data_IF_814650213586
#
_entry.id   IF_814650213586
#
_cell.length_a   1.000
_cell.length_b   1.000
_cell.length_c   1.000
_cell.angle_alpha   90.00
_cell.angle_beta   90.00
_cell.angle_gamma   90.00
#
_symmetry.space_group_name_H-M   'P 1'
#
loop_
_entity.id
_entity.type
_entity.pdbx_description
1 polymer ?
2 non-polymer ?
3 water ?
#
# COMPACT_ATOMS: atom_id res chain seq x y z
N UNK A 1 16.00 1.55 -10.63
CA UNK A 1 15.31 1.13 -9.39
C UNK A 1 15.59 -0.34 -9.14
N UNK A 2 16.04 -0.65 -7.93
CA UNK A 2 16.17 -2.02 -7.50
C UNK A 2 14.94 -2.50 -6.78
N UNK A 3 14.98 -3.72 -6.25
CA UNK A 3 13.79 -4.31 -5.66
C UNK A 3 13.41 -3.82 -4.27
N UNK A 4 14.33 -3.18 -3.56
CA UNK A 4 14.13 -2.99 -2.11
C UNK A 4 13.43 -1.66 -1.75
N UNK A 5 12.33 -1.78 -0.99
CA UNK A 5 11.73 -0.67 -0.26
C UNK A 5 12.27 -0.72 1.18
N UNK A 6 12.85 0.40 1.62
CA UNK A 6 13.29 0.54 3.00
C UNK A 6 12.75 1.87 3.58
N UNK A 7 13.10 2.16 4.83
CA UNK A 7 12.59 3.35 5.52
C UNK A 7 13.77 4.03 6.24
N UNK A 8 13.47 5.18 6.84
CA UNK A 8 14.45 5.97 7.56
C UNK A 8 13.87 6.28 8.96
N UNK A 9 14.74 6.73 9.85
CA UNK A 9 14.40 6.84 11.27
C UNK A 9 13.51 8.03 11.62
N UNK A 10 13.66 9.15 10.91
CA UNK A 10 13.06 10.40 11.37
C UNK A 10 12.69 11.44 10.33
N UNK A 11 12.80 12.70 10.73
CA UNK A 11 12.27 13.82 9.92
C UNK A 11 13.21 14.33 8.84
N UNK A 12 14.49 14.01 8.98
CA UNK A 12 15.52 14.42 8.03
C UNK A 12 16.44 13.24 7.79
N UNK A 13 17.18 13.28 6.69
CA UNK A 13 18.12 12.20 6.36
C UNK A 13 19.41 12.32 7.17
N UNK A 14 19.88 11.19 7.68
CA UNK A 14 21.23 11.08 8.24
C UNK A 14 22.27 10.89 7.13
N UNK A 15 23.54 10.97 7.49
CA UNK A 15 24.58 10.66 6.53
C UNK A 15 24.44 9.23 6.01
N UNK A 16 24.15 8.29 6.90
CA UNK A 16 23.97 6.88 6.50
C UNK A 16 22.81 6.78 5.52
N UNK A 17 21.71 7.48 5.81
CA UNK A 17 20.55 7.45 4.91
C UNK A 17 20.96 7.89 3.51
N UNK A 18 21.68 9.00 3.42
CA UNK A 18 22.05 9.56 2.10
C UNK A 18 22.91 8.60 1.30
N UNK A 19 23.80 7.90 2.00
CA UNK A 19 24.66 6.88 1.39
C UNK A 19 23.87 5.66 0.87
N UNK A 20 23.00 5.14 1.72
CA UNK A 20 22.15 3.98 1.40
C UNK A 20 21.23 4.20 0.20
N UNK A 21 20.67 5.41 0.10
CA UNK A 21 19.66 5.68 -0.89
C UNK A 21 20.22 5.62 -2.31
N UNK A 22 21.53 5.81 -2.42
CA UNK A 22 22.26 5.71 -3.71
C UNK A 22 22.45 4.25 -4.18
N UNK A 23 22.28 3.31 -3.27
CA UNK A 23 22.58 1.93 -3.58
C UNK A 23 21.60 1.38 -4.65
N UNK A 24 22.15 0.71 -5.70
CA UNK A 24 21.27 0.26 -6.80
C UNK A 24 20.16 -0.73 -6.45
N UNK A 25 20.32 -1.44 -5.34
CA UNK A 25 19.30 -2.37 -4.85
C UNK A 25 18.08 -1.65 -4.27
N UNK A 26 18.25 -0.39 -3.87
CA UNK A 26 17.11 0.40 -3.39
C UNK A 26 16.20 0.78 -4.59
N UNK A 27 14.89 0.59 -4.41
CA UNK A 27 13.87 1.05 -5.34
C UNK A 27 12.91 2.07 -4.78
N UNK A 28 12.73 2.09 -3.46
CA UNK A 28 11.75 2.99 -2.88
C UNK A 28 11.96 3.24 -1.41
N UNK A 29 11.36 4.32 -0.93
CA UNK A 29 11.30 4.60 0.49
C UNK A 29 9.85 4.57 0.91
N UNK A 30 9.55 3.78 1.94
CA UNK A 30 8.22 3.81 2.56
C UNK A 30 8.31 4.73 3.77
N UNK A 31 7.45 5.75 3.79
CA UNK A 31 7.37 6.70 4.89
C UNK A 31 6.30 6.30 5.91
N UNK A 32 6.58 6.65 7.16
CA UNK A 32 5.70 6.40 8.28
C UNK A 32 5.41 7.71 9.02
N UNK A 33 4.53 7.65 10.02
CA UNK A 33 4.21 8.83 10.80
C UNK A 33 5.46 9.45 11.43
N UNK A 34 6.42 8.61 11.78
CA UNK A 34 7.66 9.08 12.43
C UNK A 34 8.55 9.92 11.49
N UNK A 35 8.22 9.89 10.20
CA UNK A 35 8.91 10.72 9.21
C UNK A 35 8.14 12.00 8.90
N UNK A 36 7.06 12.23 9.63
CA UNK A 36 6.19 13.38 9.37
C UNK A 36 5.99 14.24 10.62
N UNK A 37 6.50 15.47 10.55
CA UNK A 37 6.27 16.49 11.56
C UNK A 37 5.31 17.57 11.08
N UNK A 38 5.55 18.07 9.87
CA UNK A 38 4.72 19.12 9.25
C UNK A 38 4.92 19.16 7.74
N UNK A 39 4.02 19.88 7.06
CA UNK A 39 3.98 19.88 5.61
C UNK A 39 5.31 20.29 4.96
N UNK A 40 5.90 21.39 5.43
CA UNK A 40 7.15 21.85 4.84
C UNK A 40 8.32 20.90 5.08
N UNK A 41 8.36 20.31 6.27
CA UNK A 41 9.39 19.32 6.62
C UNK A 41 9.27 18.08 5.70
N UNK A 42 8.04 17.68 5.38
CA UNK A 42 7.82 16.52 4.50
C UNK A 42 8.33 16.80 3.09
N UNK A 43 7.95 17.96 2.56
CA UNK A 43 8.43 18.37 1.25
C UNK A 43 9.99 18.35 1.21
N UNK A 44 10.61 18.83 2.28
CA UNK A 44 12.07 18.91 2.37
C UNK A 44 12.69 17.50 2.39
N UNK A 45 12.09 16.62 3.19
CA UNK A 45 12.53 15.23 3.28
C UNK A 45 12.43 14.52 1.91
N UNK A 46 11.33 14.71 1.20
CA UNK A 46 11.16 14.06 -0.10
C UNK A 46 12.14 14.61 -1.15
N UNK A 47 12.35 15.92 -1.14
CA UNK A 47 13.38 16.52 -2.00
C UNK A 47 14.73 15.88 -1.70
N UNK A 48 15.05 15.74 -0.43
CA UNK A 48 16.33 15.19 0.00
C UNK A 48 16.51 13.73 -0.40
N UNK A 49 15.44 12.95 -0.25
CA UNK A 49 15.44 11.55 -0.68
C UNK A 49 15.76 11.47 -2.18
N UNK A 50 15.05 12.25 -2.98
CA UNK A 50 15.22 12.20 -4.46
C UNK A 50 16.62 12.68 -4.87
N UNK A 51 17.12 13.69 -4.18
CA UNK A 51 18.49 14.19 -4.44
C UNK A 51 19.55 13.16 -4.04
N UNK A 52 19.31 12.46 -2.94
CA UNK A 52 20.28 11.47 -2.46
C UNK A 52 20.35 10.25 -3.37
N UNK A 53 19.22 9.85 -3.96
CA UNK A 53 19.15 8.65 -4.80
C UNK A 53 19.88 8.82 -6.11
N UNK A 54 19.90 10.05 -6.64
CA UNK A 54 20.61 10.36 -7.92
C UNK A 54 20.10 9.57 -9.14
N UNK A 55 18.90 9.04 -9.02
CA UNK A 55 18.16 8.34 -10.08
C UNK A 55 16.72 8.34 -9.57
N UNK A 56 15.75 8.02 -10.43
CA UNK A 56 14.37 7.92 -9.99
C UNK A 56 14.22 6.91 -8.84
N UNK A 57 13.46 7.31 -7.84
CA UNK A 57 13.17 6.46 -6.70
C UNK A 57 11.72 6.70 -6.28
N UNK A 58 11.04 5.64 -5.84
CA UNK A 58 9.64 5.74 -5.43
C UNK A 58 9.55 6.18 -3.99
N UNK A 59 8.57 7.03 -3.69
CA UNK A 59 8.25 7.40 -2.31
C UNK A 59 6.79 7.03 -2.07
N UNK A 60 6.59 6.14 -1.09
CA UNK A 60 5.29 5.55 -0.82
C UNK A 60 4.92 5.67 0.65
N UNK A 61 3.64 5.47 0.94
CA UNK A 61 3.10 5.62 2.29
C UNK A 61 1.79 4.86 2.38
N UNK A 62 1.49 4.33 3.57
CA UNK A 62 0.16 3.77 3.85
C UNK A 62 -0.81 4.89 4.20
N UNK A 63 -1.52 5.40 3.20
CA UNK A 63 -2.45 6.52 3.39
C UNK A 63 -3.82 6.10 2.85
N UNK A 64 -4.55 5.33 3.64
CA UNK A 64 -5.82 4.74 3.25
C UNK A 64 -6.99 5.60 3.66
N UNK A 65 -6.82 6.30 4.79
CA UNK A 65 -7.90 6.96 5.51
C UNK A 65 -8.23 6.22 6.80
N UNK A 66 -8.94 6.91 7.71
CA UNK A 66 -9.41 6.27 8.93
C UNK A 66 -8.25 5.83 9.82
N UNK A 67 -8.23 4.57 10.16
CA UNK A 67 -7.20 4.02 11.04
C UNK A 67 -5.78 4.04 10.46
N UNK A 68 -5.69 4.17 9.13
CA UNK A 68 -4.39 4.14 8.44
C UNK A 68 -4.23 5.42 7.62
N UNK A 69 -3.70 6.45 8.27
CA UNK A 69 -3.38 7.72 7.61
C UNK A 69 -2.12 8.25 8.27
N UNK A 70 -0.95 8.09 7.64
CA UNK A 70 0.31 8.45 8.31
C UNK A 70 0.48 9.96 8.49
N UNK A 71 -0.01 10.74 7.51
CA UNK A 71 0.15 12.19 7.55
C UNK A 71 -1.24 12.80 7.77
N UNK A 72 -1.43 13.36 8.97
CA UNK A 72 -2.74 13.91 9.38
C UNK A 72 -2.70 15.43 9.60
N UNK A 73 -1.83 15.90 10.49
CA UNK A 73 -1.80 17.30 10.84
C UNK A 73 -1.34 18.10 9.61
N UNK A 74 -2.17 19.02 9.16
CA UNK A 74 -1.86 19.85 7.99
C UNK A 74 -2.31 19.20 6.69
N UNK A 75 -2.91 18.01 6.82
CA UNK A 75 -3.61 17.33 5.70
C UNK A 75 -5.12 17.28 5.96
N UNK A 76 -5.89 17.05 4.91
CA UNK A 76 -7.30 16.72 5.07
C UNK A 76 -7.41 15.33 5.68
N UNK A 77 -8.31 15.16 6.64
CA UNK A 77 -8.56 13.83 7.17
C UNK A 77 -9.44 13.04 6.22
N UNK A 78 -9.05 11.81 5.93
CA UNK A 78 -9.78 10.93 5.04
C UNK A 78 -10.49 9.90 5.92
N UNK A 79 -11.76 9.60 5.62
CA UNK A 79 -12.48 8.66 6.51
C UNK A 79 -12.01 7.23 6.37
N UNK A 80 -12.38 6.36 7.33
CA UNK A 80 -12.28 4.91 7.09
C UNK A 80 -12.95 4.56 5.78
N UNK A 81 -12.30 3.68 5.01
CA UNK A 81 -12.87 3.25 3.71
C UNK A 81 -14.28 2.68 3.86
N UNK A 82 -14.58 2.08 5.01
CA UNK A 82 -15.93 1.60 5.33
C UNK A 82 -17.03 2.67 5.17
N UNK A 83 -16.70 3.92 5.46
CA UNK A 83 -17.75 4.95 5.55
C UNK A 83 -18.47 5.28 4.24
N UNK A 84 -17.78 5.16 3.11
CA UNK A 84 -18.41 5.61 1.85
C UNK A 84 -19.74 4.92 1.59
N UNK A 85 -19.75 3.59 1.69
CA UNK A 85 -20.95 2.78 1.46
C UNK A 85 -22.07 3.00 2.50
N UNK A 86 -21.74 3.64 3.62
CA UNK A 86 -22.74 3.93 4.65
C UNK A 86 -23.59 5.14 4.29
N UNK A 87 -23.07 5.96 3.37
CA UNK A 87 -23.77 7.14 2.86
C UNK A 87 -24.53 6.82 1.58
N UNK A 88 -25.62 7.55 1.36
CA UNK A 88 -26.42 7.34 0.15
C UNK A 88 -25.64 7.62 -1.14
N UNK A 89 -24.81 8.67 -1.10
CA UNK A 89 -24.02 9.09 -2.24
C UNK A 89 -22.59 8.53 -2.10
N UNK A 90 -22.49 7.27 -1.67
CA UNK A 90 -21.20 6.67 -1.39
C UNK A 90 -20.24 6.54 -2.57
N UNK A 91 -20.75 6.30 -3.78
CA UNK A 91 -19.86 6.22 -4.94
C UNK A 91 -19.16 7.55 -5.24
N UNK A 92 -19.94 8.63 -5.22
CA UNK A 92 -19.37 9.97 -5.43
C UNK A 92 -18.37 10.30 -4.33
N UNK A 93 -18.73 9.96 -3.09
CA UNK A 93 -17.86 10.27 -1.95
C UNK A 93 -16.59 9.45 -1.97
N UNK A 94 -16.68 8.19 -2.39
CA UNK A 94 -15.47 7.35 -2.48
C UNK A 94 -14.49 7.92 -3.53
N UNK A 95 -15.01 8.39 -4.66
CA UNK A 95 -14.15 9.00 -5.68
C UNK A 95 -13.48 10.26 -5.12
N UNK A 96 -14.25 11.07 -4.37
CA UNK A 96 -13.73 12.27 -3.77
C UNK A 96 -12.62 11.92 -2.77
N UNK A 97 -12.84 10.87 -2.00
CA UNK A 97 -11.87 10.42 -1.01
C UNK A 97 -10.56 9.97 -1.65
N UNK A 98 -10.68 9.20 -2.72
CA UNK A 98 -9.49 8.72 -3.42
C UNK A 98 -8.71 9.86 -4.05
N UNK A 99 -9.46 10.77 -4.68
CA UNK A 99 -8.89 11.94 -5.34
C UNK A 99 -8.18 12.84 -4.35
N UNK A 100 -8.86 13.15 -3.24
CA UNK A 100 -8.32 14.03 -2.24
C UNK A 100 -7.04 13.44 -1.59
N UNK A 101 -7.12 12.17 -1.23
CA UNK A 101 -6.00 11.49 -0.60
C UNK A 101 -4.77 11.53 -1.52
N UNK A 102 -4.98 11.16 -2.77
CA UNK A 102 -3.90 11.06 -3.75
C UNK A 102 -3.36 12.46 -4.05
N UNK A 103 -4.27 13.43 -4.26
CA UNK A 103 -3.86 14.78 -4.60
C UNK A 103 -2.98 15.42 -3.56
N UNK A 104 -3.34 15.26 -2.28
CA UNK A 104 -2.56 15.89 -1.22
C UNK A 104 -1.18 15.25 -1.12
N UNK A 105 -1.11 13.93 -1.32
CA UNK A 105 0.19 13.27 -1.37
C UNK A 105 1.07 13.77 -2.53
N UNK A 106 0.49 13.83 -3.73
CA UNK A 106 1.21 14.35 -4.91
C UNK A 106 1.75 15.76 -4.65
N UNK A 107 0.93 16.60 -4.04
CA UNK A 107 1.31 17.97 -3.69
C UNK A 107 2.49 18.05 -2.68
N UNK A 108 2.77 16.95 -1.97
CA UNK A 108 3.91 16.89 -1.07
C UNK A 108 4.99 15.94 -1.59
N UNK A 109 4.97 15.67 -2.89
CA UNK A 109 6.06 14.98 -3.60
C UNK A 109 6.19 13.51 -3.18
N UNK A 110 5.05 12.90 -2.84
CA UNK A 110 4.94 11.46 -2.60
C UNK A 110 4.38 10.80 -3.86
N UNK A 111 4.98 9.68 -4.30
CA UNK A 111 4.51 9.01 -5.51
C UNK A 111 3.20 8.27 -5.33
N UNK A 112 3.09 7.53 -4.23
CA UNK A 112 1.95 6.64 -4.09
C UNK A 112 1.57 6.31 -2.67
N UNK A 113 0.29 6.01 -2.50
CA UNK A 113 -0.23 5.41 -1.26
C UNK A 113 -0.48 3.95 -1.54
N UNK A 114 -0.15 3.08 -0.56
CA UNK A 114 -0.41 1.66 -0.71
C UNK A 114 -1.90 1.41 -0.43
N UNK A 115 -2.70 1.59 -1.47
CA UNK A 115 -4.17 1.59 -1.37
C UNK A 115 -4.72 1.41 -2.77
N UNK A 116 -5.95 0.86 -2.89
CA UNK A 116 -6.93 0.53 -1.86
C UNK A 116 -6.89 -0.89 -1.29
N UNK A 117 -7.39 -1.00 -0.05
CA UNK A 117 -7.74 -2.27 0.54
C UNK A 117 -8.94 -2.82 -0.20
N UNK A 118 -8.79 -4.03 -0.74
CA UNK A 118 -9.86 -4.78 -1.44
C UNK A 118 -10.34 -5.99 -0.63
N UNK A 119 -9.87 -6.09 0.61
CA UNK A 119 -10.31 -7.13 1.54
C UNK A 119 -11.79 -6.96 1.81
N UNK A 120 -12.45 -8.07 2.17
CA UNK A 120 -13.91 -8.13 2.29
C UNK A 120 -14.30 -8.45 3.72
N UNK A 121 -15.13 -7.59 4.30
CA UNK A 121 -15.59 -7.79 5.66
C UNK A 121 -14.79 -7.01 6.70
N UNK A 122 -15.38 -6.96 7.87
CA UNK A 122 -14.85 -6.16 8.97
C UNK A 122 -14.38 -6.99 10.18
N UNK A 123 -14.49 -8.32 10.11
CA UNK A 123 -14.28 -9.18 11.29
C UNK A 123 -12.80 -9.47 11.62
N UNK A 124 -11.90 -9.19 10.71
CA UNK A 124 -10.48 -9.32 11.01
C UNK A 124 -10.00 -8.05 11.70
N UNK A 125 -9.53 -8.16 12.94
CA UNK A 125 -9.25 -6.96 13.75
C UNK A 125 -8.28 -6.01 13.05
N UNK A 126 -7.26 -6.55 12.39
CA UNK A 126 -6.27 -5.70 11.71
C UNK A 126 -6.87 -4.95 10.50
N UNK A 127 -7.91 -5.51 9.90
CA UNK A 127 -8.57 -4.88 8.74
C UNK A 127 -9.73 -4.01 9.23
N UNK A 128 -10.82 -4.62 9.69
CA UNK A 128 -11.93 -3.83 10.28
C UNK A 128 -12.48 -2.84 9.30
N UNK A 129 -12.65 -1.58 9.73
CA UNK A 129 -13.25 -0.54 8.87
C UNK A 129 -12.30 0.01 7.78
N UNK A 130 -11.13 -0.62 7.62
CA UNK A 130 -10.31 -0.40 6.41
C UNK A 130 -10.93 -1.00 5.15
N UNK A 131 -11.87 -1.94 5.29
CA UNK A 131 -12.53 -2.55 4.15
C UNK A 131 -13.66 -1.65 3.66
N UNK A 132 -13.90 -1.64 2.35
CA UNK A 132 -14.98 -0.82 1.78
C UNK A 132 -16.38 -1.40 2.02
N UNK A 133 -16.43 -2.65 2.43
CA UNK A 133 -17.71 -3.34 2.60
C UNK A 133 -17.52 -4.80 2.99
N UNK A 134 -18.64 -5.51 3.16
CA UNK A 134 -18.66 -6.92 3.61
C UNK A 134 -19.17 -7.93 2.57
N UNK A 135 -19.46 -7.44 1.38
CA UNK A 135 -19.86 -8.29 0.26
C UNK A 135 -19.17 -7.82 -1.01
N UNK A 136 -19.14 -8.70 -2.00
CA UNK A 136 -18.40 -8.45 -3.22
C UNK A 136 -18.80 -7.15 -3.90
N UNK A 137 -20.11 -6.95 -4.04
CA UNK A 137 -20.58 -5.83 -4.82
C UNK A 137 -20.37 -4.50 -4.10
N UNK A 138 -20.52 -4.48 -2.77
CA UNK A 138 -20.30 -3.24 -2.04
C UNK A 138 -18.83 -2.86 -2.12
N UNK A 139 -17.95 -3.83 -1.96
CA UNK A 139 -16.51 -3.54 -2.06
C UNK A 139 -16.15 -3.05 -3.47
N UNK A 140 -16.63 -3.73 -4.51
CA UNK A 140 -16.29 -3.32 -5.87
C UNK A 140 -16.84 -1.95 -6.22
N UNK A 141 -18.08 -1.70 -5.84
CA UNK A 141 -18.73 -0.45 -6.19
C UNK A 141 -17.94 0.74 -5.65
N UNK A 142 -17.50 0.64 -4.40
CA UNK A 142 -16.88 1.78 -3.73
C UNK A 142 -15.36 1.84 -3.96
N UNK A 143 -14.68 0.70 -3.90
CA UNK A 143 -13.25 0.69 -4.26
C UNK A 143 -12.98 1.17 -5.69
N UNK A 144 -13.82 0.77 -6.64
CA UNK A 144 -13.67 1.24 -8.02
C UNK A 144 -13.71 2.77 -8.12
N UNK A 145 -14.61 3.38 -7.35
CA UNK A 145 -14.71 4.83 -7.37
C UNK A 145 -13.46 5.47 -6.76
N UNK A 146 -12.99 4.91 -5.65
CA UNK A 146 -11.77 5.37 -4.97
C UNK A 146 -10.59 5.29 -5.93
N UNK A 147 -10.48 4.16 -6.64
CA UNK A 147 -9.46 3.96 -7.67
C UNK A 147 -9.52 5.03 -8.76
N UNK A 148 -10.71 5.31 -9.25
CA UNK A 148 -10.90 6.32 -10.26
C UNK A 148 -10.35 7.69 -9.80
N UNK A 149 -10.62 8.03 -8.53
CA UNK A 149 -10.08 9.25 -7.93
C UNK A 149 -8.57 9.30 -7.92
N UNK A 150 -7.94 8.20 -7.49
CA UNK A 150 -6.49 8.14 -7.45
C UNK A 150 -5.91 8.34 -8.85
N UNK A 151 -6.49 7.63 -9.81
CA UNK A 151 -5.99 7.69 -11.18
C UNK A 151 -6.18 9.07 -11.82
N UNK A 152 -7.25 9.76 -11.42
CA UNK A 152 -7.52 11.09 -11.99
C UNK A 152 -6.38 12.07 -11.78
N UNK A 153 -5.64 11.94 -10.67
CA UNK A 153 -4.52 12.84 -10.40
C UNK A 153 -3.14 12.22 -10.68
N UNK A 154 -3.15 11.05 -11.30
CA UNK A 154 -1.93 10.44 -11.80
C UNK A 154 -1.18 9.57 -10.80
N UNK A 155 -1.88 9.11 -9.77
CA UNK A 155 -1.27 8.21 -8.80
C UNK A 155 -1.48 6.70 -9.16
N UNK A 156 -0.40 5.94 -9.06
CA UNK A 156 -0.42 4.52 -9.25
C UNK A 156 -1.20 3.87 -8.11
N UNK A 157 -1.90 2.78 -8.42
CA UNK A 157 -2.77 2.12 -7.45
C UNK A 157 -2.20 0.76 -7.05
N UNK A 158 -2.52 0.35 -5.81
CA UNK A 158 -2.06 -0.91 -5.23
C UNK A 158 -3.20 -1.64 -4.53
N UNK A 159 -3.62 -2.76 -5.08
CA UNK A 159 -4.61 -3.59 -4.41
C UNK A 159 -3.97 -4.38 -3.30
N UNK A 160 -4.64 -4.46 -2.17
CA UNK A 160 -4.21 -5.32 -1.07
C UNK A 160 -5.40 -5.88 -0.27
N UNK A 161 -5.26 -7.01 0.42
CA UNK A 161 -4.04 -7.83 0.51
C UNK A 161 -4.38 -9.16 -0.18
N UNK A 162 -3.94 -9.31 -1.43
CA UNK A 162 -4.31 -10.45 -2.29
C UNK A 162 -3.94 -11.80 -1.68
N UNK A 163 -4.84 -12.82 -1.74
CA UNK A 163 -6.18 -12.94 -2.32
C UNK A 163 -7.36 -12.56 -1.41
N UNK A 164 -7.06 -11.91 -0.29
CA UNK A 164 -8.08 -11.38 0.62
C UNK A 164 -7.77 -11.69 2.07
N UNK A 165 -7.64 -10.63 2.87
CA UNK A 165 -7.30 -10.72 4.29
C UNK A 165 -8.52 -10.48 5.21
N UNK A 166 -9.71 -10.38 4.64
CA UNK A 166 -10.91 -9.96 5.36
C UNK A 166 -11.46 -10.92 6.40
N UNK A 167 -11.11 -12.20 6.26
CA UNK A 167 -11.73 -13.26 7.10
C UNK A 167 -10.74 -13.93 8.04
N UNK A 168 -9.58 -13.30 8.27
CA UNK A 168 -8.63 -13.81 9.26
C UNK A 168 -9.18 -13.48 10.65
N UNK A 169 -9.88 -14.44 11.26
CA UNK A 169 -10.64 -14.15 12.50
C UNK A 169 -10.11 -14.93 13.69
N UNK A 170 -9.24 -15.92 13.44
CA UNK A 170 -8.61 -16.70 14.49
C UNK A 170 -7.18 -16.22 14.66
N UNK A 171 -6.62 -16.47 15.84
CA UNK A 171 -5.21 -16.21 16.10
C UNK A 171 -4.43 -17.53 16.05
N UNK A 172 -3.50 -17.62 15.11
CA UNK A 172 -2.67 -18.82 14.95
C UNK A 172 -1.67 -18.96 16.10
N UNK A 173 -1.41 -17.83 16.78
CA UNK A 173 -0.35 -17.71 17.81
C UNK A 173 1.04 -17.85 17.20
N UNK A 174 1.10 -17.85 15.88
CA UNK A 174 2.34 -17.89 15.11
C UNK A 174 2.52 -16.54 14.44
N UNK A 175 3.61 -16.39 13.69
CA UNK A 175 3.85 -15.17 12.92
C UNK A 175 2.93 -15.06 11.69
N UNK A 176 2.44 -16.19 11.18
CA UNK A 176 1.59 -16.19 9.98
C UNK A 176 0.16 -16.65 10.30
N UNK A 177 -0.83 -15.75 10.12
CA UNK A 177 -2.22 -16.16 10.29
C UNK A 177 -2.62 -17.18 9.24
N UNK A 178 -3.61 -18.00 9.57
CA UNK A 178 -4.21 -18.93 8.64
C UNK A 178 -5.65 -18.50 8.40
N UNK A 179 -6.14 -18.76 7.20
CA UNK A 179 -7.55 -18.64 6.86
C UNK A 179 -8.00 -20.01 6.39
N UNK A 180 -8.78 -20.70 7.22
CA UNK A 180 -9.10 -22.13 7.02
C UNK A 180 -10.33 -22.42 6.16
N UNK A 181 -10.88 -21.39 5.52
CA UNK A 181 -12.05 -21.59 4.69
C UNK A 181 -11.77 -22.52 3.53
N UNK A 182 -12.71 -23.42 3.24
CA UNK A 182 -12.59 -24.26 2.05
C UNK A 182 -12.67 -23.49 0.73
N UNK A 183 -13.38 -22.36 0.74
CA UNK A 183 -13.41 -21.48 -0.43
C UNK A 183 -13.29 -20.02 0.00
N UNK A 184 -12.50 -19.27 -0.77
CA UNK A 184 -12.41 -17.81 -0.66
C UNK A 184 -12.81 -17.13 -1.97
N UNK A 185 -13.69 -17.77 -2.74
CA UNK A 185 -14.05 -17.31 -4.09
C UNK A 185 -14.57 -15.87 -4.10
N UNK A 186 -15.37 -15.52 -3.10
CA UNK A 186 -15.94 -14.17 -3.03
C UNK A 186 -14.81 -13.15 -2.84
N UNK A 187 -13.94 -13.43 -1.87
CA UNK A 187 -12.80 -12.55 -1.58
C UNK A 187 -11.95 -12.36 -2.85
N UNK A 188 -11.65 -13.45 -3.55
CA UNK A 188 -10.82 -13.36 -4.73
C UNK A 188 -11.51 -12.69 -5.91
N UNK A 189 -12.83 -12.87 -6.01
CA UNK A 189 -13.64 -12.25 -7.06
C UNK A 189 -13.37 -10.74 -7.14
N UNK A 190 -13.21 -10.11 -5.97
CA UNK A 190 -12.95 -8.67 -5.93
C UNK A 190 -11.63 -8.33 -6.64
N UNK A 191 -10.58 -9.08 -6.31
CA UNK A 191 -9.28 -8.91 -6.96
C UNK A 191 -9.32 -9.23 -8.46
N UNK A 192 -9.94 -10.34 -8.82
CA UNK A 192 -10.12 -10.69 -10.22
C UNK A 192 -10.76 -9.56 -11.04
N UNK A 193 -11.83 -8.99 -10.50
CA UNK A 193 -12.59 -7.92 -11.14
C UNK A 193 -11.72 -6.69 -11.40
N UNK A 194 -10.98 -6.27 -10.38
CA UNK A 194 -10.17 -5.08 -10.50
C UNK A 194 -8.97 -5.30 -11.44
N UNK A 195 -8.42 -6.51 -11.43
CA UNK A 195 -7.36 -6.87 -12.38
C UNK A 195 -7.90 -6.81 -13.80
N UNK A 196 -9.04 -7.44 -14.03
CA UNK A 196 -9.64 -7.45 -15.39
C UNK A 196 -9.98 -6.04 -15.89
N UNK A 197 -10.40 -5.18 -14.97
CA UNK A 197 -10.69 -3.80 -15.28
C UNK A 197 -9.45 -3.02 -15.71
N UNK A 198 -8.25 -3.53 -15.36
CA UNK A 198 -6.99 -2.88 -15.68
C UNK A 198 -6.68 -1.68 -14.80
N UNK A 199 -7.26 -1.65 -13.60
CA UNK A 199 -7.17 -0.46 -12.74
C UNK A 199 -6.17 -0.56 -11.57
N UNK A 200 -5.47 -1.69 -11.48
CA UNK A 200 -4.44 -1.87 -10.45
C UNK A 200 -3.04 -1.89 -11.09
N UNK A 201 -2.20 -0.95 -10.70
CA UNK A 201 -0.80 -0.91 -11.15
C UNK A 201 0.10 -1.86 -10.35
N UNK A 202 -0.30 -2.14 -9.12
CA UNK A 202 0.48 -2.96 -8.22
C UNK A 202 -0.43 -3.78 -7.32
N UNK A 203 0.18 -4.77 -6.66
CA UNK A 203 -0.56 -5.62 -5.72
C UNK A 203 0.33 -5.98 -4.56
N UNK A 204 -0.23 -5.91 -3.36
CA UNK A 204 0.42 -6.42 -2.16
C UNK A 204 -0.33 -7.68 -1.72
N UNK A 205 0.38 -8.81 -1.63
CA UNK A 205 -0.25 -10.07 -1.20
C UNK A 205 -0.35 -10.14 0.33
N UNK A 206 -1.29 -10.96 0.80
CA UNK A 206 -1.50 -11.22 2.21
C UNK A 206 -0.46 -12.18 2.76
N UNK A 207 0.08 -11.85 3.94
CA UNK A 207 0.93 -12.77 4.71
C UNK A 207 0.00 -13.70 5.50
N UNK A 208 -0.67 -14.58 4.76
CA UNK A 208 -1.74 -15.46 5.28
C UNK A 208 -1.64 -16.78 4.52
N UNK A 209 -1.77 -17.89 5.26
CA UNK A 209 -1.84 -19.21 4.67
C UNK A 209 -3.31 -19.62 4.49
N UNK A 210 -3.64 -20.13 3.30
CA UNK A 210 -4.97 -20.62 2.96
C UNK A 210 -4.81 -22.11 2.64
N UNK A 211 -4.82 -22.96 3.69
CA UNK A 211 -4.43 -24.38 3.53
C UNK A 211 -5.27 -25.25 2.59
N UNK A 212 -6.50 -24.85 2.29
CA UNK A 212 -7.28 -25.58 1.28
C UNK A 212 -6.83 -25.29 -0.15
N UNK A 213 -5.94 -24.31 -0.30
CA UNK A 213 -5.42 -23.93 -1.60
C UNK A 213 -3.93 -24.28 -1.73
N UNK A 214 -3.14 -23.89 -0.74
CA UNK A 214 -1.69 -23.96 -0.79
C UNK A 214 -1.10 -23.83 0.61
N UNK A 215 0.05 -24.44 0.81
CA UNK A 215 0.66 -24.53 2.12
C UNK A 215 1.49 -23.31 2.54
N UNK A 216 1.88 -22.44 1.59
CA UNK A 216 2.69 -21.27 1.89
C UNK A 216 1.85 -19.96 1.95
N UNK A 217 2.31 -18.95 2.72
CA UNK A 217 1.57 -17.70 2.76
C UNK A 217 1.50 -17.12 1.36
N UNK A 218 0.40 -16.47 1.00
CA UNK A 218 0.25 -15.94 -0.34
C UNK A 218 1.46 -15.10 -0.74
N UNK A 219 1.93 -14.29 0.21
CA UNK A 219 3.08 -13.37 -0.01
C UNK A 219 4.41 -14.09 -0.28
N UNK A 220 4.46 -15.38 -0.04
CA UNK A 220 5.63 -16.20 -0.34
C UNK A 220 5.33 -17.47 -1.12
N UNK A 221 4.24 -17.48 -1.90
CA UNK A 221 3.73 -18.67 -2.56
C UNK A 221 3.70 -18.52 -4.07
N UNK A 222 4.44 -19.37 -4.77
CA UNK A 222 4.39 -19.43 -6.23
C UNK A 222 2.99 -19.77 -6.75
N UNK A 223 2.26 -20.60 -5.99
CA UNK A 223 0.87 -20.91 -6.33
C UNK A 223 0.08 -19.59 -6.43
N UNK A 224 0.11 -18.81 -5.36
CA UNK A 224 -0.65 -17.56 -5.32
C UNK A 224 -0.12 -16.48 -6.26
N UNK A 225 1.20 -16.27 -6.24
CA UNK A 225 1.79 -15.15 -6.96
C UNK A 225 2.04 -15.38 -8.44
N UNK A 226 2.18 -16.65 -8.83
CA UNK A 226 2.46 -16.96 -10.25
C UNK A 226 1.28 -17.68 -10.88
N UNK A 227 0.98 -18.89 -10.40
CA UNK A 227 -0.10 -19.68 -11.00
C UNK A 227 -1.44 -18.93 -11.01
N UNK A 228 -1.81 -18.34 -9.87
CA UNK A 228 -3.10 -17.67 -9.78
C UNK A 228 -2.99 -16.23 -10.28
N UNK A 229 -2.16 -15.43 -9.61
CA UNK A 229 -2.11 -14.00 -9.89
C UNK A 229 -1.70 -13.68 -11.32
N UNK A 230 -0.69 -14.38 -11.84
CA UNK A 230 -0.19 -14.10 -13.18
C UNK A 230 -0.94 -14.92 -14.23
N UNK A 231 -0.95 -16.23 -14.08
CA UNK A 231 -1.41 -17.11 -15.16
C UNK A 231 -2.94 -17.16 -15.24
N UNK A 232 -3.61 -17.36 -14.11
CA UNK A 232 -5.08 -17.43 -14.15
C UNK A 232 -5.70 -16.05 -14.28
N UNK A 233 -5.25 -15.11 -13.46
CA UNK A 233 -5.88 -13.79 -13.35
C UNK A 233 -5.33 -12.74 -14.31
N UNK A 234 -4.14 -12.99 -14.89
CA UNK A 234 -3.58 -12.11 -15.92
C UNK A 234 -3.05 -10.77 -15.44
N UNK A 235 -2.67 -10.72 -14.17
CA UNK A 235 -2.15 -9.49 -13.59
C UNK A 235 -0.81 -9.17 -14.22
N UNK A 236 -0.67 -7.93 -14.72
CA UNK A 236 0.56 -7.48 -15.39
C UNK A 236 1.40 -6.50 -14.59
N UNK A 237 0.96 -6.10 -13.41
CA UNK A 237 1.59 -5.04 -12.64
C UNK A 237 2.71 -5.50 -11.71
N UNK A 238 3.09 -4.61 -10.82
CA UNK A 238 4.13 -4.85 -9.83
C UNK A 238 3.56 -5.63 -8.63
N UNK A 239 4.28 -6.65 -8.17
CA UNK A 239 3.93 -7.35 -6.93
C UNK A 239 4.93 -6.99 -5.84
N UNK A 240 4.40 -6.48 -4.73
CA UNK A 240 5.18 -6.11 -3.56
C UNK A 240 5.17 -7.28 -2.59
N UNK A 241 6.24 -7.49 -1.82
CA UNK A 241 6.22 -8.53 -0.79
C UNK A 241 5.53 -8.02 0.46
N UNK A 242 5.37 -8.96 1.41
CA UNK A 242 5.10 -8.63 2.81
C UNK A 242 6.30 -7.92 3.43
N UNK A 243 6.10 -7.29 4.58
CA UNK A 243 7.21 -6.74 5.32
C UNK A 243 8.12 -7.88 5.82
N UNK A 244 9.27 -8.05 5.19
CA UNK A 244 10.13 -9.20 5.46
C UNK A 244 10.80 -9.16 6.83
N UNK A 245 11.03 -7.97 7.38
CA UNK A 245 11.56 -7.89 8.75
C UNK A 245 10.62 -8.60 9.77
N UNK A 246 9.35 -8.76 9.41
CA UNK A 246 8.31 -9.45 10.18
C UNK A 246 8.50 -10.99 10.26
N UNK A 247 9.13 -11.55 9.23
CA UNK A 247 9.33 -13.00 9.11
C UNK A 247 10.46 -13.46 10.03
N UNK A 248 10.22 -14.55 10.76
CA UNK A 248 11.24 -15.13 11.63
C UNK A 248 12.32 -15.86 10.85
N UNK A 249 13.54 -15.84 11.38
CA UNK A 249 14.67 -16.47 10.71
C UNK A 249 14.75 -17.98 10.93
N UNK A 250 14.04 -18.49 11.93
CA UNK A 250 14.14 -19.91 12.33
C UNK A 250 13.73 -20.87 11.21
N UNK A 251 12.77 -20.45 10.38
CA UNK A 251 12.36 -21.21 9.19
C UNK A 251 12.87 -20.59 7.89
N UNK A 252 12.75 -19.27 7.76
CA UNK A 252 12.96 -18.60 6.48
C UNK A 252 14.40 -18.12 6.26
N UNK A 253 15.24 -18.23 7.29
CA UNK A 253 16.62 -17.78 7.20
C UNK A 253 16.72 -16.28 7.48
N UNK A 254 17.91 -15.72 7.28
CA UNK A 254 18.15 -14.31 7.52
C UNK A 254 17.51 -13.44 6.45
N UNK A 255 17.62 -12.12 6.61
CA UNK A 255 16.95 -11.15 5.72
C UNK A 255 17.34 -11.29 4.23
N UNK A 256 18.60 -11.65 3.96
CA UNK A 256 19.01 -11.87 2.57
C UNK A 256 18.29 -13.10 1.98
N UNK A 257 18.24 -14.20 2.72
CA UNK A 257 17.52 -15.39 2.24
C UNK A 257 16.01 -15.12 2.08
N UNK A 258 15.43 -14.40 3.03
CA UNK A 258 14.00 -14.08 2.94
C UNK A 258 13.66 -13.19 1.75
N UNK A 259 14.56 -12.27 1.43
CA UNK A 259 14.43 -11.39 0.27
C UNK A 259 14.50 -12.20 -1.02
N UNK A 260 15.53 -13.03 -1.13
CA UNK A 260 15.68 -13.94 -2.26
C UNK A 260 14.43 -14.80 -2.48
N UNK A 261 13.91 -15.37 -1.39
CA UNK A 261 12.79 -16.29 -1.50
C UNK A 261 11.51 -15.57 -1.93
N UNK A 262 11.32 -14.34 -1.47
CA UNK A 262 10.16 -13.56 -1.87
C UNK A 262 10.20 -13.28 -3.36
N UNK A 263 11.37 -12.91 -3.85
CA UNK A 263 11.56 -12.60 -5.25
C UNK A 263 11.34 -13.88 -6.11
N UNK A 264 11.93 -14.99 -5.68
CA UNK A 264 11.77 -16.27 -6.41
C UNK A 264 10.30 -16.71 -6.43
N UNK A 265 9.57 -16.40 -5.36
CA UNK A 265 8.16 -16.79 -5.22
C UNK A 265 7.25 -16.01 -6.17
N UNK A 266 7.69 -14.84 -6.59
CA UNK A 266 6.95 -14.04 -7.57
C UNK A 266 6.78 -12.57 -7.23
N UNK A 267 7.39 -12.11 -6.14
CA UNK A 267 7.43 -10.66 -5.88
C UNK A 267 8.43 -9.98 -6.82
N UNK A 268 8.05 -8.78 -7.28
CA UNK A 268 8.98 -7.88 -8.01
C UNK A 268 9.84 -7.05 -7.08
N UNK A 269 9.25 -6.66 -5.96
CA UNK A 269 9.89 -5.77 -4.99
C UNK A 269 9.64 -6.30 -3.59
N UNK A 270 10.55 -5.99 -2.69
CA UNK A 270 10.50 -6.48 -1.32
C UNK A 270 10.55 -5.30 -0.37
N UNK A 271 9.87 -5.45 0.78
CA UNK A 271 9.81 -4.42 1.82
C UNK A 271 10.54 -4.90 3.06
N UNK A 272 11.43 -4.07 3.59
CA UNK A 272 12.03 -4.30 4.88
C UNK A 272 11.84 -3.05 5.73
N UNK A 273 10.84 -3.11 6.62
CA UNK A 273 10.44 -1.94 7.40
C UNK A 273 10.93 -2.08 8.82
N UNK A 274 11.23 -0.94 9.44
CA UNK A 274 11.55 -0.86 10.86
C UNK A 274 12.69 -1.77 11.30
N UNK A 275 13.65 -1.99 10.40
CA UNK A 275 14.80 -2.82 10.71
C UNK A 275 15.99 -2.44 9.82
N UNK A 276 16.55 -1.27 10.09
CA UNK A 276 17.68 -0.75 9.34
C UNK A 276 18.83 -1.77 9.19
N UNK A 277 19.18 -2.48 10.26
CA UNK A 277 20.24 -3.47 10.20
C UNK A 277 19.99 -4.55 9.14
N UNK A 278 18.73 -4.99 9.02
CA UNK A 278 18.32 -6.00 8.04
C UNK A 278 18.41 -5.41 6.62
N UNK A 279 17.93 -4.19 6.46
CA UNK A 279 17.97 -3.53 5.15
C UNK A 279 19.42 -3.42 4.65
N UNK A 280 20.32 -3.01 5.54
CA UNK A 280 21.75 -2.92 5.17
C UNK A 280 22.34 -4.31 4.85
N UNK A 281 21.98 -5.33 5.63
CA UNK A 281 22.43 -6.68 5.33
C UNK A 281 22.00 -7.09 3.92
N UNK A 282 20.75 -6.80 3.57
CA UNK A 282 20.27 -7.11 2.22
C UNK A 282 21.03 -6.29 1.15
N UNK A 283 21.19 -4.99 1.34
CA UNK A 283 21.98 -4.17 0.39
C UNK A 283 23.41 -4.74 0.23
N UNK A 284 24.02 -5.09 1.36
CA UNK A 284 25.39 -5.61 1.38
C UNK A 284 25.55 -6.98 0.72
N UNK A 285 24.51 -7.81 0.72
CA UNK A 285 24.64 -9.21 0.36
C UNK A 285 23.75 -9.76 -0.75
N UNK A 286 22.73 -9.02 -1.17
CA UNK A 286 21.86 -9.53 -2.23
C UNK A 286 22.44 -9.20 -3.63
N UNK A 287 22.61 -10.21 -4.49
CA UNK A 287 23.04 -9.85 -5.84
C UNK A 287 22.16 -8.76 -6.50
N UNK A 288 22.80 -7.85 -7.24
CA UNK A 288 22.13 -6.71 -7.84
C UNK A 288 21.22 -7.12 -8.98
N UNK A 289 19.97 -6.70 -8.88
CA UNK A 289 18.99 -6.93 -9.93
C UNK A 289 18.24 -5.61 -10.10
N UNK A 290 17.87 -5.29 -11.33
CA UNK A 290 17.08 -4.10 -11.61
C UNK A 290 15.61 -4.49 -11.79
N UNK A 291 14.74 -3.55 -11.45
CA UNK A 291 13.29 -3.67 -11.62
C UNK A 291 12.81 -2.46 -12.43
N UNK A 292 13.16 -2.42 -13.72
CA UNK A 292 12.83 -1.22 -14.52
C UNK A 292 11.34 -0.94 -14.62
N UNK A 293 10.54 -2.01 -14.60
CA UNK A 293 9.09 -1.87 -14.72
C UNK A 293 8.50 -1.16 -13.49
N UNK A 294 9.28 -1.02 -12.42
CA UNK A 294 8.83 -0.26 -11.24
C UNK A 294 8.67 1.22 -11.55
N UNK A 295 9.34 1.73 -12.58
CA UNK A 295 9.26 3.15 -12.93
C UNK A 295 7.83 3.53 -13.35
N UNK A 296 7.03 2.52 -13.73
CA UNK A 296 5.60 2.71 -14.00
C UNK A 296 4.82 3.26 -12.80
N UNK A 297 5.38 3.12 -11.61
CA UNK A 297 4.72 3.57 -10.38
C UNK A 297 5.02 5.02 -9.99
N UNK A 298 5.94 5.68 -10.70
CA UNK A 298 6.25 7.08 -10.46
C UNK A 298 5.01 7.92 -10.77
N UNK A 299 4.76 8.93 -9.94
CA UNK A 299 3.55 9.74 -10.12
C UNK A 299 3.60 10.46 -11.48
N UNK A 300 2.42 10.64 -12.07
CA UNK A 300 2.31 11.16 -13.45
C UNK A 300 2.04 12.65 -13.52
N UNK A 301 1.68 13.25 -12.39
CA UNK A 301 1.39 14.68 -12.32
C UNK A 301 2.22 15.38 -11.25
N UNK A 302 2.38 16.70 -11.43
CA UNK A 302 3.10 17.56 -10.52
C UNK A 302 2.29 18.83 -10.27
N UNK A 303 2.07 19.14 -8.99
CA UNK A 303 1.45 20.41 -8.58
C UNK A 303 1.71 20.65 -7.09
N UNK A 304 1.54 21.91 -6.67
CA UNK A 304 1.77 22.30 -5.28
C UNK A 304 0.46 22.28 -4.48
N UNK A 305 0.58 22.35 -3.17
CA UNK A 305 -0.60 22.35 -2.31
C UNK A 305 -1.40 23.65 -2.50
N UNK A 306 -0.69 24.76 -2.70
CA UNK A 306 -1.35 26.03 -3.01
C UNK A 306 -2.23 25.94 -4.25
N UNK A 307 -1.70 25.32 -5.31
CA UNK A 307 -2.47 25.16 -6.55
C UNK A 307 -3.68 24.26 -6.27
N UNK A 308 -3.45 23.14 -5.59
CA UNK A 308 -4.50 22.20 -5.28
C UNK A 308 -5.66 22.88 -4.54
N UNK A 309 -5.31 23.67 -3.53
CA UNK A 309 -6.34 24.30 -2.70
C UNK A 309 -7.19 25.33 -3.47
N UNK A 310 -6.66 25.85 -4.58
CA UNK A 310 -7.44 26.74 -5.44
C UNK A 310 -8.50 26.03 -6.31
N UNK A 311 -8.48 24.70 -6.36
CA UNK A 311 -9.43 23.93 -7.15
C UNK A 311 -10.73 23.73 -6.40
N UNK A 312 -11.83 24.01 -7.07
CA UNK A 312 -13.15 23.68 -6.53
C UNK A 312 -13.24 22.22 -6.08
N UNK A 313 -12.68 21.32 -6.88
CA UNK A 313 -12.71 19.89 -6.56
C UNK A 313 -12.12 19.62 -5.17
N UNK A 314 -11.07 20.36 -4.81
CA UNK A 314 -10.41 20.20 -3.50
C UNK A 314 -11.28 20.77 -2.40
N UNK A 315 -11.82 21.96 -2.64
CA UNK A 315 -12.63 22.66 -1.65
C UNK A 315 -13.84 21.81 -1.28
N UNK A 316 -14.47 21.21 -2.29
CA UNK A 316 -15.63 20.34 -2.08
C UNK A 316 -15.26 19.01 -1.43
N UNK A 317 -14.23 18.36 -1.95
CA UNK A 317 -13.80 17.04 -1.44
C UNK A 317 -13.41 17.13 0.03
N UNK A 318 -12.64 18.14 0.39
CA UNK A 318 -12.19 18.30 1.77
C UNK A 318 -13.39 18.52 2.69
N UNK A 319 -14.32 19.39 2.30
CA UNK A 319 -15.52 19.64 3.13
C UNK A 319 -16.35 18.35 3.27
N UNK A 320 -16.54 17.65 2.17
CA UNK A 320 -17.37 16.44 2.12
C UNK A 320 -16.74 15.29 2.94
N UNK A 321 -15.43 15.16 2.90
CA UNK A 321 -14.75 14.11 3.69
C UNK A 321 -14.85 14.38 5.19
N UNK A 322 -14.65 15.64 5.58
CA UNK A 322 -14.82 15.97 7.01
C UNK A 322 -16.25 15.68 7.48
N UNK A 323 -17.21 16.05 6.66
CA UNK A 323 -18.62 15.79 6.99
C UNK A 323 -18.95 14.31 7.06
N UNK A 324 -18.38 13.52 6.14
CA UNK A 324 -18.59 12.08 6.15
C UNK A 324 -18.01 11.46 7.43
N UNK A 325 -16.83 11.90 7.84
CA UNK A 325 -16.23 11.44 9.12
C UNK A 325 -17.21 11.75 10.27
N UNK A 326 -17.69 12.98 10.29
CA UNK A 326 -18.64 13.42 11.33
C UNK A 326 -19.96 12.64 11.35
N UNK A 327 -20.39 12.14 10.19
CA UNK A 327 -21.64 11.38 10.11
C UNK A 327 -21.57 10.06 10.88
N UNK A 328 -20.45 9.36 10.78
CA UNK A 328 -20.38 7.98 11.30
C UNK A 328 -19.37 7.75 12.44
N UNK A 329 -18.49 8.71 12.69
CA UNK A 329 -17.46 8.53 13.73
C UNK A 329 -18.12 8.53 15.10
N UNK A 330 -17.85 7.49 15.89
CA UNK A 330 -18.30 7.47 17.29
C UNK A 330 -17.66 8.63 18.06
N UNK A 331 -16.40 8.94 17.75
CA UNK A 331 -15.69 10.09 18.36
C UNK A 331 -16.39 11.44 18.17
N UNK A 332 -17.01 11.62 17.01
CA UNK A 332 -17.76 12.85 16.72
C UNK A 332 -19.24 12.73 17.15
N UNK A 333 -19.54 11.78 18.04
CA UNK A 333 -20.89 11.63 18.60
C UNK A 333 -20.84 11.47 20.13
#
# INVERSE_FOLDING_TARGET
>A
MGPLWLDVAGYELSAEDREILQHPTVGGVILFGRNYHDNQQLLALNKAIRQAAKRPILIGVDQEGGRVQRFREGFSRIPPAQYYARAENGVELAEQGGWLMAAELIAHDVDLSFAPVLDMGFACKAIGNRAFGEDVQTVLKHSSAFLRGMKAVGMATTGKHFPGHGAVIADSHLETPYDERETIAQDMAIFRAQIEAGVLDAMMPAHVVYPHYDAQPASGSSYWLKQVLREELGFKGIVFSDDLSMEGAAVMGGPVERSHQALVAGCDMILICNKREAAVEVLDNLPIMEVPQAEALLKKQQFSYSELKRLERWQQASANMQRLIEQFSEHHHHHHHHHH
#
